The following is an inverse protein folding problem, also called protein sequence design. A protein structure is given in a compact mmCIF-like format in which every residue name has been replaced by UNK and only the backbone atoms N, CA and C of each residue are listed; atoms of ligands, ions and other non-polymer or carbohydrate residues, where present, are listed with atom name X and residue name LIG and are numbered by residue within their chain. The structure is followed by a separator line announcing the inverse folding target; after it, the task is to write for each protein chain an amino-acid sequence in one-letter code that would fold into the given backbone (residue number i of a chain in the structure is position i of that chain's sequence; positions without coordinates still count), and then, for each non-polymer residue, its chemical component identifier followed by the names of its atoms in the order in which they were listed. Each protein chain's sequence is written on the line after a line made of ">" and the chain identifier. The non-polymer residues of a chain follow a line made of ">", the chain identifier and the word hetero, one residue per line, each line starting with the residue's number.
data_IF_036973900301
#
_entry.id   IF_036973900301
#
_cell.length_a   1.000
_cell.length_b   1.000
_cell.length_c   1.000
_cell.angle_alpha   90.00
_cell.angle_beta   90.00
_cell.angle_gamma   90.00
#
_symmetry.space_group_name_H-M   'P 1'
#
loop_
_entity.id
_entity.type
_entity.pdbx_description
1 polymer ?
#
# COMPACT_ATOMS: atom_id res chain seq x y z
N UNK A 1 -4.05 22.57 -3.34
CA UNK A 1 -4.97 22.77 -2.08
C UNK A 1 -3.63 22.68 -1.10
N UNK A 2 -3.52 23.14 -0.24
CA UNK A 2 -2.29 23.11 1.32
C UNK A 2 -3.17 22.64 2.17
N UNK A 3 -2.15 21.66 2.31
CA UNK A 3 -2.60 20.46 3.34
C UNK A 3 -1.87 20.62 4.44
N UNK A 4 -2.36 21.30 5.49
CA UNK A 4 -1.39 21.11 6.64
C UNK A 4 -1.83 19.90 7.44
N UNK A 5 -0.58 19.95 8.01
CA UNK A 5 0.02 18.22 8.93
C UNK A 5 0.54 18.68 10.09
N UNK A 6 0.07 18.11 11.28
CA UNK A 6 0.83 18.71 12.70
C UNK A 6 1.92 17.49 12.92
N UNK A 7 2.61 17.79 13.22
CA UNK A 7 4.49 17.41 13.02
C UNK A 7 4.35 16.31 14.46
N UNK A 8 3.39 16.79 15.72
CA UNK A 8 3.51 15.77 16.72
C UNK A 8 2.78 14.54 16.71
N UNK A 9 1.58 14.29 15.85
CA UNK A 9 0.68 13.35 15.97
C UNK A 9 0.62 12.96 14.27
N UNK A 10 1.32 13.81 13.26
CA UNK A 10 0.76 13.60 11.76
C UNK A 10 -0.59 13.89 11.49
N UNK A 11 -1.55 14.26 11.98
CA UNK A 11 -3.19 14.17 11.95
C UNK A 11 -2.58 15.68 10.94
N UNK A 12 -3.98 15.46 10.08
CA UNK A 12 -4.58 16.64 9.19
C UNK A 12 -5.43 17.06 9.74
N UNK A 13 -5.68 18.61 9.17
CA UNK A 13 -6.74 19.69 9.23
C UNK A 13 -7.89 19.51 8.38
N UNK A 14 -9.01 18.95 8.98
CA UNK A 14 -10.38 18.66 8.43
C UNK A 14 -10.80 19.89 7.67
N UNK A 15 -10.86 21.07 8.62
CA UNK A 15 -11.76 22.62 8.16
C UNK A 15 -10.69 23.10 7.89
N UNK A 16 -9.39 23.29 7.44
CA UNK A 16 -8.79 23.77 6.51
C UNK A 16 -8.62 22.96 5.15
N UNK A 17 -8.63 21.57 4.83
CA UNK A 17 -9.37 21.22 3.47
C UNK A 17 -10.72 21.74 3.45
N UNK A 18 -11.77 21.85 4.08
CA UNK A 18 -12.62 21.82 3.83
C UNK A 18 -13.13 23.28 3.21
N UNK A 19 -12.35 24.22 4.25
CA UNK A 19 -12.47 26.18 3.23
C UNK A 19 -11.65 25.80 2.15
N UNK A 20 -10.92 25.61 1.85
CA UNK A 20 -10.69 25.42 0.52
C UNK A 20 -11.46 24.52 -0.62
N UNK A 21 -11.87 23.63 -0.19
CA UNK A 21 -12.89 23.17 -1.08
C UNK A 21 -13.98 24.07 -1.64
N UNK A 22 -14.81 24.67 -0.15
CA UNK A 22 -15.51 25.32 -0.51
C UNK A 22 -15.87 26.87 -0.97
N UNK A 23 -14.40 27.23 -1.21
CA UNK A 23 -14.17 28.40 -1.92
C UNK A 23 -14.53 28.36 -3.36
N UNK A 24 -15.60 29.61 -3.68
CA UNK A 24 -15.91 29.59 -5.29
C UNK A 24 -17.03 28.51 -5.40
N UNK A 25 -17.88 27.89 -4.59
CA UNK A 25 -18.48 26.47 -4.56
C UNK A 25 -19.87 26.83 -4.89
N UNK A 26 -19.93 28.04 -4.21
CA UNK A 26 -21.88 28.66 -3.85
C UNK A 26 -22.58 27.75 -2.92
N UNK A 27 -23.81 27.17 -3.44
CA UNK A 27 -25.00 26.53 -2.93
C UNK A 27 -24.18 25.29 -2.43
N UNK A 28 -23.30 24.68 -3.51
CA UNK A 28 -22.77 23.15 -3.65
C UNK A 28 -21.43 22.91 -2.59
N UNK A 29 -21.88 23.47 -1.71
CA UNK A 29 -20.79 23.32 -0.60
C UNK A 29 -20.69 22.24 0.27
N UNK A 30 -19.80 21.44 0.64
CA UNK A 30 -19.48 20.41 1.44
C UNK A 30 -19.53 21.29 2.79
N UNK A 31 -19.94 19.97 3.58
CA UNK A 31 -20.08 20.01 5.51
C UNK A 31 -19.86 18.63 6.10
N UNK A 32 -18.81 18.97 7.23
CA UNK A 32 -17.88 18.17 7.98
C UNK A 32 -18.92 17.19 8.75
N UNK A 33 -19.82 17.89 9.12
CA UNK A 33 -21.24 17.04 10.20
C UNK A 33 -21.25 16.10 9.43
N UNK A 34 -22.25 16.38 7.86
CA UNK A 34 -22.34 15.06 7.28
C UNK A 34 -21.31 14.22 7.04
N UNK A 35 -20.44 14.46 6.82
CA UNK A 35 -18.99 13.56 6.60
C UNK A 35 -18.98 12.55 7.61
N UNK A 36 -18.66 13.10 8.73
CA UNK A 36 -18.70 12.43 10.39
C UNK A 36 -20.10 11.92 10.79
N UNK A 37 -21.22 12.29 10.05
CA UNK A 37 -22.45 11.40 10.77
C UNK A 37 -22.58 10.44 9.58
N UNK A 38 -22.03 10.69 8.64
CA UNK A 38 -22.49 9.49 7.80
C UNK A 38 -22.43 7.93 8.09
N UNK A 39 -23.32 7.13 7.66
CA UNK A 39 -23.09 5.28 8.34
C UNK A 39 -21.85 4.79 8.06
N UNK A 40 -21.33 4.76 6.60
CA UNK A 40 -20.07 4.48 6.11
C UNK A 40 -19.05 5.45 6.88
N UNK A 41 -18.86 6.28 7.01
CA UNK A 41 -17.75 7.06 7.98
C UNK A 41 -17.72 6.75 9.32
N UNK A 42 -19.01 5.95 9.99
CA UNK A 42 -19.19 5.80 11.52
C UNK A 42 -18.42 4.36 11.17
N UNK A 43 -18.73 3.60 10.36
CA UNK A 43 -18.63 2.19 10.49
C UNK A 43 -16.92 2.20 10.12
N UNK A 44 -16.37 2.93 9.08
CA UNK A 44 -15.03 3.12 8.59
C UNK A 44 -14.19 3.60 9.97
N UNK A 45 -14.32 4.48 10.73
CA UNK A 45 -13.88 4.82 11.70
C UNK A 45 -13.76 3.62 13.10
N UNK A 46 -14.75 3.32 13.00
CA UNK A 46 -15.05 1.75 13.99
C UNK A 46 -14.05 0.35 13.66
N UNK A 47 -14.03 0.29 12.29
CA UNK A 47 -13.17 -0.52 11.48
C UNK A 47 -11.31 -0.11 11.70
N UNK A 48 -11.45 1.12 12.00
CA UNK A 48 -9.61 1.59 11.92
C UNK A 48 -9.65 1.75 13.68
N UNK A 49 -10.31 2.24 14.04
CA UNK A 49 -10.36 1.99 15.55
C UNK A 49 -9.76 0.10 15.81
N UNK A 50 -10.35 -0.64 15.24
CA UNK A 50 -10.14 -1.91 15.82
C UNK A 50 -8.95 -2.21 14.81
N UNK A 51 -8.44 -2.09 13.83
CA UNK A 51 -7.27 -2.12 13.39
C UNK A 51 -6.12 -1.95 14.10
N UNK A 52 -6.21 -0.40 14.47
CA UNK A 52 -4.82 0.22 15.04
C UNK A 52 -4.70 -0.37 16.54
N UNK A 53 -6.43 -1.05 17.01
CA UNK A 53 -5.71 -1.45 18.66
C UNK A 53 -5.25 -2.81 18.67
N UNK A 54 -5.63 -3.91 17.30
CA UNK A 54 -4.99 -5.19 17.31
C UNK A 54 -3.40 -5.06 17.33
N UNK A 55 -3.17 -3.93 16.55
CA UNK A 55 -1.78 -4.53 16.81
C UNK A 55 -0.65 -3.66 17.73
N UNK A 56 -1.28 -3.45 19.19
CA UNK A 56 -0.92 -2.89 19.81
C UNK A 56 -1.28 -3.78 21.41
N UNK A 57 0.19 -4.08 22.43
CA UNK A 57 0.03 -4.96 22.86
C UNK A 57 -0.43 -4.71 24.49
N UNK A 58 -1.07 -2.84 24.17
CA UNK A 58 -2.13 -2.81 25.20
C UNK A 58 -2.31 -1.37 24.29
N UNK A 59 -4.23 -1.61 24.24
CA UNK A 59 -4.96 -1.01 23.69
C UNK A 59 -5.16 0.57 24.75
N UNK A 60 -4.07 1.32 24.46
CA UNK A 60 -4.63 2.91 24.66
C UNK A 60 -6.10 3.15 24.20
N UNK A 61 -6.66 3.75 25.55
CA UNK A 61 -7.92 3.37 25.35
C UNK A 61 -8.45 5.12 24.96
N UNK A 62 -7.43 5.94 24.99
CA UNK A 62 -7.18 7.59 24.84
C UNK A 62 -6.85 8.21 23.43
N UNK A 63 -6.95 6.85 22.45
CA UNK A 63 -6.17 7.10 20.93
C UNK A 63 -7.25 8.13 20.18
N UNK A 64 -7.45 8.97 19.86
CA UNK A 64 -8.64 9.59 19.47
C UNK A 64 -7.70 9.62 18.30
N UNK A 65 -8.54 9.16 17.05
CA UNK A 65 -8.78 9.19 15.35
C UNK A 65 -9.48 10.85 15.17
N UNK A 66 -9.71 11.58 15.88
CA UNK A 66 -10.13 12.86 15.63
C UNK A 66 -10.19 13.51 16.86
N UNK A 67 -9.81 14.25 17.09
CA UNK A 67 -9.06 15.86 17.54
C UNK A 67 -10.18 16.95 17.16
N UNK A 68 -10.86 17.78 18.66
CA UNK A 68 -12.04 18.71 18.19
C UNK A 68 -10.91 19.29 19.47
N UNK A 69 -10.52 21.23 18.45
CA UNK A 69 -10.14 22.37 19.23
C UNK A 69 -10.75 23.09 18.75
N UNK A 70 -11.48 24.18 19.76
CA UNK A 70 -12.31 25.40 19.99
C UNK A 70 -11.34 26.12 19.32
N UNK A 71 -11.57 27.03 18.52
CA UNK A 71 -10.99 28.65 18.40
C UNK A 71 -11.65 29.21 19.29
N UNK A 72 -10.29 30.14 20.00
CA UNK A 72 -9.94 30.85 21.45
C UNK A 72 -10.91 32.22 20.95
N UNK A 73 -11.19 32.57 21.93
CA UNK A 73 -12.12 34.59 21.88
C UNK A 73 -10.51 35.37 21.73
N UNK A 74 -10.50 36.30 20.75
CA UNK A 74 -9.86 37.05 21.45
C UNK A 74 -10.09 38.48 20.96
N UNK A 75 -9.82 39.62 21.90
CA UNK A 75 -10.44 40.76 20.95
C UNK A 75 -10.12 41.38 19.39
N UNK A 76 -9.72 40.68 18.52
CA UNK A 76 -9.58 40.73 17.12
C UNK A 76 -10.58 40.02 16.54
N UNK A 77 -11.64 39.08 17.52
CA UNK A 77 -12.57 37.98 16.95
C UNK A 77 -12.13 36.47 17.49
N UNK A 78 -13.11 35.84 16.93
CA UNK A 78 -12.60 34.12 17.50
C UNK A 78 -12.17 33.37 16.26
N UNK A 79 -10.93 32.85 16.82
CA UNK A 79 -10.39 31.96 15.75
C UNK A 79 -11.45 30.70 15.62
N UNK A 80 -10.59 30.50 13.85
CA UNK A 80 -11.12 29.30 13.50
C UNK A 80 -11.24 27.95 14.20
N UNK A 81 -12.71 26.64 14.62
CA UNK A 81 -12.62 25.31 15.02
C UNK A 81 -11.42 25.11 14.04
N UNK A 82 -10.65 24.27 14.85
CA UNK A 82 -9.98 22.87 13.75
C UNK A 82 -10.46 21.64 14.43
N UNK A 83 -10.18 20.95 13.13
CA UNK A 83 -10.28 19.38 13.05
C UNK A 83 -9.32 18.50 12.87
N UNK A 84 -8.52 17.61 13.77
CA UNK A 84 -7.25 17.35 13.35
C UNK A 84 -8.23 15.72 13.28
N UNK A 85 -7.36 15.29 12.08
CA UNK A 85 -7.76 13.58 12.05
C UNK A 85 -6.78 12.99 11.72
N UNK A 86 -7.21 11.39 11.68
CA UNK A 86 -5.68 10.59 11.52
C UNK A 86 -5.49 10.70 9.87
N UNK A 87 -4.20 10.20 8.95
CA UNK A 87 -4.06 10.11 7.95
C UNK A 87 -5.46 9.31 7.13
N UNK A 88 -5.43 8.28 7.84
CA UNK A 88 -6.63 7.55 6.73
C UNK A 88 -7.99 8.68 7.06
N UNK A 89 -8.39 8.85 8.07
CA UNK A 89 -9.68 9.40 8.13
C UNK A 89 -9.46 10.66 7.05
N UNK A 90 -8.03 11.93 6.95
CA UNK A 90 -8.23 12.58 6.54
C UNK A 90 -8.07 12.35 4.79
N UNK A 91 -7.82 10.99 4.04
CA UNK A 91 -7.98 10.28 3.35
C UNK A 91 -8.93 10.52 2.76
N UNK A 92 -10.20 9.94 3.46
CA UNK A 92 -11.16 9.25 3.46
C UNK A 92 -12.44 10.71 3.19
N UNK A 93 -11.87 11.40 4.16
CA UNK A 93 -13.10 12.77 3.79
C UNK A 93 -12.41 13.45 2.77
N UNK A 94 -10.75 13.65 1.91
CA UNK A 94 -10.73 13.62 1.02
C UNK A 94 -11.36 13.49 -0.64
N UNK A 95 -11.73 12.16 -0.69
CA UNK A 95 -12.37 11.04 -1.34
C UNK A 95 -13.57 11.85 -1.06
N UNK A 96 -14.61 12.32 -0.11
CA UNK A 96 -15.46 12.41 0.18
C UNK A 96 -16.31 13.97 -0.44
N UNK A 97 -14.99 14.76 -0.41
CA UNK A 97 -14.65 16.13 -1.22
C UNK A 97 -14.98 15.62 -2.67
N UNK A 98 -13.77 15.44 -3.05
CA UNK A 98 -13.76 15.27 -4.71
C UNK A 98 -13.79 14.05 -4.97
N UNK A 99 -14.73 13.56 -5.77
CA UNK A 99 -15.01 12.25 -6.47
C UNK A 99 -13.94 11.94 -7.67
N UNK A 100 -13.42 12.88 -8.06
CA UNK A 100 -12.10 12.55 -9.16
C UNK A 100 -11.20 12.22 -8.46
N UNK A 101 -10.70 12.83 -7.13
CA UNK A 101 -9.60 12.25 -6.63
C UNK A 101 -9.86 10.93 -6.03
N UNK A 102 -10.83 11.00 -5.48
CA UNK A 102 -11.29 9.00 -5.61
C UNK A 102 -10.77 8.20 -6.62
N UNK A 103 -11.16 8.59 -7.40
CA UNK A 103 -10.86 8.03 -8.81
C UNK A 103 -9.57 7.64 -9.02
N UNK A 104 -8.55 8.60 -8.61
CA UNK A 104 -7.50 8.67 -8.49
C UNK A 104 -6.51 7.15 -7.51
N UNK A 105 -7.50 7.61 -6.67
CA UNK A 105 -6.56 7.13 -5.06
C UNK A 105 -6.96 5.05 -5.93
N UNK A 106 -8.20 4.95 -6.30
CA UNK A 106 -9.01 3.87 -6.94
C UNK A 106 -7.87 3.14 -7.81
N UNK A 107 -7.74 4.08 -8.92
CA UNK A 107 -6.59 4.06 -9.72
C UNK A 107 -5.08 3.69 -9.07
N UNK A 108 -4.53 4.05 -8.43
CA UNK A 108 -3.31 4.35 -7.71
C UNK A 108 -2.98 2.74 -7.04
N UNK A 109 -4.57 2.78 -6.65
CA UNK A 109 -4.62 1.02 -5.70
C UNK A 109 -4.42 -0.11 -6.36
N UNK A 110 -5.22 0.02 -7.54
CA UNK A 110 -5.48 -0.80 -9.16
C UNK A 110 -3.89 -1.03 -9.35
N UNK A 111 -3.17 0.23 -9.65
CA UNK A 111 -1.75 -0.22 -10.65
C UNK A 111 -1.11 -0.92 -9.71
N UNK A 112 -0.96 -0.18 -8.50
CA UNK A 112 0.21 -0.92 -7.56
C UNK A 112 -0.07 -2.31 -7.12
N UNK A 113 -1.68 -2.34 -6.94
CA UNK A 113 -1.77 -4.04 -6.27
C UNK A 113 -1.71 -5.24 -7.26
N UNK A 114 -2.61 -4.62 -8.53
CA UNK A 114 -3.22 -5.74 -9.36
C UNK A 114 -2.22 -5.90 -10.86
N UNK A 115 -1.35 -4.40 -10.90
CA UNK A 115 -0.30 -4.47 -12.47
C UNK A 115 0.49 -5.17 -11.75
N UNK A 116 1.11 -5.23 -10.56
CA UNK A 116 1.97 -5.92 -9.90
C UNK A 116 1.92 -6.98 -9.82
N UNK A 117 0.75 -7.94 -9.88
CA UNK A 117 0.62 -9.08 -10.00
C UNK A 117 0.89 -10.00 -11.18
N UNK A 118 -0.39 -8.57 -12.29
CA UNK A 118 -0.34 -9.44 -13.67
C UNK A 118 1.45 -8.83 -14.72
N UNK A 119 1.78 -8.40 -14.16
CA UNK A 119 3.38 -8.21 -14.96
C UNK A 119 4.36 -9.58 -13.82
N UNK A 120 4.11 -9.86 -12.50
CA UNK A 120 4.52 -11.04 -12.22
C UNK A 120 4.28 -11.85 -13.20
N UNK A 121 3.21 -12.48 -13.32
CA UNK A 121 2.57 -13.56 -14.03
C UNK A 121 3.11 -13.48 -15.74
N UNK A 122 3.33 -12.12 -16.53
CA UNK A 122 3.84 -12.01 -17.48
C UNK A 122 5.59 -12.44 -17.01
N UNK A 123 6.23 -11.88 -16.46
CA UNK A 123 7.59 -12.28 -16.49
C UNK A 123 7.77 -13.43 -16.15
N UNK A 124 7.22 -14.25 -15.15
CA UNK A 124 7.19 -15.42 -14.80
C UNK A 124 7.11 -16.30 -16.37
N UNK A 125 6.18 -15.91 -16.75
CA UNK A 125 5.89 -16.69 -18.75
C UNK A 125 7.44 -16.76 -19.45
N UNK A 126 7.90 -15.28 -18.87
CA UNK A 126 8.76 -14.69 -20.44
C UNK A 126 10.40 -15.46 -19.72
N UNK A 127 10.43 -15.91 -18.14
CA UNK A 127 11.48 -16.74 -17.47
C UNK A 127 11.65 -18.03 -18.02
N UNK A 128 10.21 -18.93 -17.57
CA UNK A 128 9.89 -20.10 -18.13
C UNK A 128 10.34 -20.15 -19.72
N UNK A 129 9.93 -19.32 -21.01
CA UNK A 129 10.28 -19.53 -22.17
C UNK A 129 12.02 -19.28 -22.21
N UNK A 130 12.92 -18.84 -21.79
CA UNK A 130 14.01 -18.73 -21.40
C UNK A 130 13.99 -20.22 -20.92
N UNK A 131 14.33 -20.52 -19.94
CA UNK A 131 14.08 -21.65 -19.04
C UNK A 131 14.19 -23.02 -20.21
N UNK A 132 12.58 -22.51 -20.93
CA UNK A 132 12.35 -23.90 -21.77
C UNK A 132 13.81 -24.76 -23.05
N UNK A 133 14.66 -23.41 -22.81
CA UNK A 133 15.98 -23.70 -23.81
C UNK A 133 16.82 -24.59 -23.73
N UNK A 134 17.22 -24.55 -22.29
CA UNK A 134 17.68 -25.78 -21.63
C UNK A 134 17.62 -27.33 -21.88
N UNK A 135 18.65 -28.03 -21.70
CA UNK A 135 18.25 -29.64 -22.35
C UNK A 135 17.57 -29.95 -21.35
N UNK A 136 17.53 -29.79 -19.50
CA UNK A 136 16.87 -30.23 -18.43
C UNK A 136 15.59 -29.87 -17.80
N UNK A 137 14.59 -29.12 -18.77
CA UNK A 137 13.80 -28.33 -17.72
C UNK A 137 12.96 -28.53 -16.67
N UNK A 138 12.90 -28.03 -15.62
CA UNK A 138 11.64 -28.22 -14.80
C UNK A 138 11.01 -27.22 -14.34
N UNK A 139 10.08 -26.66 -14.44
CA UNK A 139 9.41 -25.48 -14.70
C UNK A 139 8.88 -25.50 -13.23
N UNK A 140 8.47 -26.74 -12.20
CA UNK A 140 8.27 -26.87 -11.19
C UNK A 140 9.69 -26.36 -10.09
N UNK A 141 10.50 -26.83 -10.10
CA UNK A 141 11.43 -27.05 -9.78
C UNK A 141 11.96 -25.56 -9.22
N UNK A 142 12.08 -24.40 -10.53
CA UNK A 142 11.61 -22.95 -10.64
C UNK A 142 11.07 -22.49 -10.15
N UNK A 143 9.79 -23.01 -10.08
CA UNK A 143 8.87 -21.92 -9.22
C UNK A 143 8.87 -22.36 -7.64
N UNK A 144 9.05 -23.14 -7.21
CA UNK A 144 9.52 -23.51 -6.14
C UNK A 144 10.43 -22.73 -5.34
N UNK A 145 11.62 -22.44 -6.12
CA UNK A 145 12.62 -21.95 -5.76
C UNK A 145 12.14 -20.56 -5.87
N UNK A 146 12.26 -19.84 -6.38
CA UNK A 146 11.73 -18.73 -6.79
C UNK A 146 10.41 -18.30 -5.14
N UNK A 147 9.66 -19.29 -5.15
CA UNK A 147 8.34 -19.16 -3.88
C UNK A 147 9.49 -18.81 -2.60
N UNK A 148 10.70 -19.87 -2.35
CA UNK A 148 11.15 -19.54 -1.50
C UNK A 148 11.44 -18.57 -1.22
N UNK A 149 12.46 -18.28 -2.20
CA UNK A 149 13.28 -16.79 -1.70
C UNK A 149 12.12 -15.73 -1.39
N UNK A 150 11.25 -15.49 -2.48
CA UNK A 150 10.15 -14.62 -1.97
C UNK A 150 9.55 -14.12 -0.54
N UNK A 151 8.81 -15.66 -0.50
CA UNK A 151 7.82 -15.51 0.78
C UNK A 151 8.28 -16.96 2.02
N UNK A 152 9.65 -17.18 1.52
CA UNK A 152 10.20 -18.50 2.86
C UNK A 152 9.14 -19.57 3.12
N UNK A 153 7.97 -19.52 2.21
CA UNK A 153 7.54 -20.73 1.71
C UNK A 153 7.21 -21.36 0.34
N UNK A 154 6.53 -22.25 0.08
CA UNK A 154 5.81 -22.88 -0.85
C UNK A 154 4.70 -23.51 -0.53
N UNK A 155 3.70 -23.32 -1.08
CA UNK A 155 2.07 -23.38 -1.36
C UNK A 155 1.64 -22.96 -2.57
N UNK A 156 0.19 -23.84 -2.96
CA UNK A 156 -0.11 -23.49 -4.38
C UNK A 156 -0.84 -22.50 -4.45
N UNK A 157 -0.81 -21.27 -5.47
CA UNK A 157 -1.37 -20.08 -5.06
C UNK A 157 -0.90 -19.04 -4.28
N UNK A 158 0.37 -19.26 -3.97
CA UNK A 158 0.98 -18.00 -2.65
C UNK A 158 1.29 -16.67 -3.66
N UNK A 159 1.08 -16.66 -4.64
CA UNK A 159 1.76 -15.20 -5.60
C UNK A 159 0.22 -14.59 -5.57
N UNK A 160 -0.86 -15.35 -5.40
CA UNK A 160 -2.46 -14.50 -5.31
C UNK A 160 -2.42 -13.43 -3.80
N UNK A 161 -1.43 -14.50 -2.91
CA UNK A 161 -1.71 -13.86 -1.30
C UNK A 161 -0.61 -12.79 -1.06
N UNK A 162 0.46 -12.30 -2.14
CA UNK A 162 1.41 -11.44 -1.64
C UNK A 162 1.24 -10.65 -1.65
N UNK A 163 2.15 -10.04 -0.53
CA UNK A 163 1.90 -8.23 0.03
C UNK A 163 2.87 -7.52 -1.40
N UNK A 164 2.21 -6.29 -1.63
CA UNK A 164 3.24 -5.29 -2.60
C UNK A 164 4.84 -5.67 -2.84
N UNK A 165 5.28 -5.85 -1.53
CA UNK A 165 6.39 -5.69 -1.29
C UNK A 165 7.37 -7.29 -1.84
N UNK A 166 6.58 -8.64 -1.23
CA UNK A 166 6.57 -9.46 -1.90
C UNK A 166 6.87 -9.51 -3.21
N UNK A 167 5.52 -9.01 -4.45
CA UNK A 167 5.12 -9.17 -5.67
C UNK A 167 6.17 -8.27 -6.06
N UNK A 168 6.77 -6.98 -6.36
CA UNK A 168 8.06 -6.21 -6.29
C UNK A 168 9.33 -7.11 -6.54
N UNK A 169 10.01 -8.10 -5.46
CA UNK A 169 10.66 -8.57 -5.10
C UNK A 169 10.66 -9.53 -6.03
N UNK A 170 9.92 -10.30 -6.54
CA UNK A 170 9.34 -11.70 -6.94
C UNK A 170 9.42 -11.11 -8.80
N UNK A 171 8.51 -9.79 -8.96
CA UNK A 171 8.82 -9.10 -10.12
C UNK A 171 10.27 -8.79 -10.63
N UNK A 172 11.20 -8.52 -9.52
CA UNK A 172 12.48 -7.92 -9.63
C UNK A 172 13.56 -9.20 -10.19
N UNK A 173 13.61 -10.10 -8.83
CA UNK A 173 13.98 -11.34 -8.99
C UNK A 173 13.49 -11.96 -10.08
N UNK A 174 12.49 -12.15 -10.91
CA UNK A 174 12.18 -13.02 -12.57
C UNK A 174 12.97 -11.87 -13.28
N UNK A 175 13.13 -10.74 -13.31
CA UNK A 175 13.64 -9.69 -14.60
C UNK A 175 15.25 -9.71 -14.13
N UNK A 176 15.80 -10.08 -12.80
CA UNK A 176 17.21 -10.39 -12.88
C UNK A 176 17.55 -11.77 -13.55
N UNK A 177 17.15 -12.88 -13.05
CA UNK A 177 17.38 -14.16 -14.03
C UNK A 177 16.87 -14.12 -15.49
N UNK A 178 16.13 -13.65 -16.17
CA UNK A 178 16.09 -12.94 -17.58
C UNK A 178 17.40 -12.97 -18.05
N UNK A 179 17.75 -11.15 -17.42
CA UNK A 179 19.15 -10.81 -17.79
C UNK A 179 20.14 -11.46 -17.80
N UNK A 180 20.20 -12.71 -16.38
CA UNK A 180 21.55 -13.75 -16.32
C UNK A 180 21.65 -14.63 -17.77
N UNK A 181 20.22 -15.45 -18.19
CA UNK A 181 20.04 -16.36 -18.82
C UNK A 181 20.36 -15.12 -20.54
N UNK A 182 19.88 -14.39 -20.62
CA UNK A 182 20.35 -13.15 -22.02
C UNK A 182 21.72 -13.13 -21.65
N UNK A 183 22.40 -12.66 -20.79
CA UNK A 183 23.97 -12.70 -21.29
C UNK A 183 24.60 -13.82 -20.89
N UNK A 184 23.82 -15.16 -21.03
CA UNK A 184 24.98 -16.18 -20.78
C UNK A 184 25.74 -16.58 -19.46
N UNK A 185 25.28 -15.47 -18.70
CA UNK A 185 25.85 -15.79 -17.15
C UNK A 185 25.32 -17.56 -16.72
N UNK A 186 24.01 -17.58 -16.90
CA UNK A 186 23.32 -19.03 -16.72
C UNK A 186 22.82 -19.64 -17.59
N UNK A 187 23.25 -20.82 -17.94
CA UNK A 187 23.46 -21.39 -19.64
C UNK A 187 22.31 -22.94 -19.15
N UNK A 188 22.17 -23.11 -17.90
CA UNK A 188 21.33 -24.48 -17.37
C UNK A 188 20.93 -24.28 -16.40
N UNK A 189 19.78 -25.17 -16.19
CA UNK A 189 18.99 -25.61 -15.36
C UNK A 189 19.54 -25.74 -13.79
N UNK A 190 20.45 -26.14 -13.67
CA UNK A 190 21.25 -26.82 -12.33
C UNK A 190 22.17 -25.24 -12.08
N UNK A 191 22.70 -24.32 -12.90
CA UNK A 191 23.47 -23.35 -12.99
C UNK A 191 22.16 -22.07 -12.01
N UNK A 192 21.23 -22.14 -12.83
CA UNK A 192 19.93 -21.62 -12.56
C UNK A 192 19.63 -21.58 -10.86
N UNK A 193 19.31 -22.82 -10.79
CA UNK A 193 19.15 -23.42 -9.50
C UNK A 193 20.17 -23.23 -8.14
N UNK A 194 21.47 -23.44 -8.65
CA UNK A 194 22.59 -23.13 -7.84
C UNK A 194 22.32 -21.65 -6.83
N UNK A 195 22.58 -20.36 -8.38
CA UNK A 195 21.67 -19.49 -8.16
C UNK A 195 21.12 -18.62 -7.28
N UNK A 196 19.86 -19.72 -7.23
CA UNK A 196 18.55 -19.10 -6.43
C UNK A 196 18.81 -19.50 -5.08
N UNK A 197 19.65 -20.94 -4.97
CA UNK A 197 20.01 -21.33 -3.72
C UNK A 197 20.73 -20.40 -2.83
N UNK A 198 22.04 -19.80 -3.39
CA UNK A 198 23.07 -18.77 -2.84
C UNK A 198 21.93 -17.58 -2.66
N UNK A 199 21.00 -17.51 -3.74
CA UNK A 199 20.40 -15.80 -3.19
C UNK A 199 19.22 -16.10 -2.07
N UNK A 200 18.91 -17.67 -2.07
CA UNK A 200 18.02 -17.88 -0.39
C UNK A 200 18.98 -17.90 0.55
N UNK A 201 19.87 -18.46 0.49
CA UNK A 201 21.23 -18.61 1.56
C UNK A 201 21.53 -17.02 1.93
N UNK A 202 21.73 -16.31 1.19
CA UNK A 202 22.22 -15.18 1.37
C UNK A 202 21.39 -14.47 2.08
N UNK A 203 19.83 -14.66 2.17
CA UNK A 203 18.57 -13.41 2.57
C UNK A 203 18.26 -14.23 3.99
N UNK A 204 18.62 -15.44 4.26
CA UNK A 204 17.55 -16.09 5.33
C UNK A 204 18.73 -16.82 6.39
N UNK A 205 19.61 -17.34 5.87
CA UNK A 205 20.68 -18.22 6.35
C UNK A 205 22.03 -17.05 6.58
N UNK A 206 21.70 -15.89 7.54
CA UNK A 206 22.81 -15.14 7.87
C UNK A 206 23.51 -15.37 8.91
N UNK A 207 24.86 -16.00 9.12
CA UNK A 207 25.99 -16.90 9.57
C UNK A 207 25.99 -15.75 10.77
#
# INVERSE_FOLDING_TARGET
>A
YEVLQRTSDSYFDLNALLQQWNNGKGNNRRRLDKFMESPNTKSFIEALKNDLSNGQKRPNSDYQLVKYKRGNYSPSGRTADEVWAHPFIFLKFAMFLNPKFEVQVIKFVYDELISLRCDAGDNYSQLMKRVYGFTDCDFGKVAIALNWIVFNEHCKQRRDWGTVEQMRDLRQLENTLCSMIDTNLVNSQMELINVLRKMYDNKYRKF
#
